data_IF_577309032364
#
_entry.id   IF_577309032364
#
_cell.length_a   1.000
_cell.length_b   1.000
_cell.length_c   1.000
_cell.angle_alpha   90.00
_cell.angle_beta   90.00
_cell.angle_gamma   90.00
#
_symmetry.space_group_name_H-M   'P 1'
#
loop_
_entity.id
_entity.type
_entity.pdbx_description
1 polymer ?
#
# COMPACT_ATOMS: atom_id res chain seq x y z
N UNK A 1 -34.63 -11.98 32.61
CA UNK A 1 -35.49 -12.29 31.39
C UNK A 1 -36.28 -13.33 31.42
N UNK A 2 -37.57 -13.47 31.51
CA UNK A 2 -38.32 -14.28 32.65
C UNK A 2 -38.34 -15.71 31.81
N UNK A 3 -38.40 -16.94 32.47
CA UNK A 3 -38.08 -17.96 32.38
C UNK A 3 -39.77 -18.36 31.60
N UNK A 4 -40.36 -18.44 30.90
CA UNK A 4 -41.56 -18.77 29.54
C UNK A 4 -41.52 -19.91 29.48
N UNK A 5 -41.02 -21.48 30.40
CA UNK A 5 -41.82 -22.73 29.95
C UNK A 5 -43.10 -22.63 30.04
N UNK A 6 -43.61 -22.83 29.41
CA UNK A 6 -45.18 -22.34 29.31
C UNK A 6 -46.15 -23.55 30.23
N UNK A 7 -47.23 -23.16 30.91
CA UNK A 7 -48.05 -23.85 31.35
C UNK A 7 -49.06 -24.44 30.69
N UNK A 8 -48.74 -24.74 29.20
CA UNK A 8 -49.47 -24.98 28.10
C UNK A 8 -49.65 -26.36 27.98
N UNK A 9 -48.37 -27.16 28.27
CA UNK A 9 -48.31 -28.72 27.92
C UNK A 9 -49.25 -29.55 29.23
N UNK A 10 -49.66 -28.80 30.00
CA UNK A 10 -50.34 -30.05 31.25
C UNK A 10 -51.46 -29.54 31.31
N UNK A 11 -52.00 -28.11 30.99
CA UNK A 11 -53.41 -27.97 30.99
C UNK A 11 -53.83 -28.20 29.47
N UNK A 12 -53.39 -28.76 28.05
CA UNK A 12 -53.88 -29.46 26.79
C UNK A 12 -54.09 -30.36 27.08
N UNK A 13 -52.82 -30.95 27.54
CA UNK A 13 -53.04 -32.72 28.54
C UNK A 13 -54.30 -33.17 28.90
N UNK A 14 -54.29 -32.35 29.77
CA UNK A 14 -55.79 -32.29 30.79
C UNK A 14 -57.03 -32.15 29.90
N UNK A 15 -56.83 -31.39 29.17
CA UNK A 15 -58.20 -30.75 28.34
C UNK A 15 -58.50 -31.83 27.25
N UNK A 16 -57.18 -32.36 26.65
CA UNK A 16 -57.58 -33.76 25.64
C UNK A 16 -58.58 -34.77 26.08
N UNK A 17 -57.59 -35.30 27.17
CA UNK A 17 -58.05 -36.30 28.10
C UNK A 17 -59.70 -36.17 28.77
N UNK A 18 -59.86 -34.81 28.50
CA UNK A 18 -61.15 -34.61 29.51
C UNK A 18 -62.19 -34.46 27.84
N UNK A 19 -62.18 -33.88 27.15
CA UNK A 19 -62.47 -34.24 25.85
C UNK A 19 -62.79 -35.73 25.42
N UNK A 20 -61.30 -35.89 25.53
CA UNK A 20 -61.89 -37.72 24.88
C UNK A 20 -62.75 -38.30 26.01
N UNK A 21 -63.21 -38.09 27.69
CA UNK A 21 -63.93 -38.69 28.45
C UNK A 21 -65.49 -38.04 27.75
N UNK A 22 -65.46 -36.91 27.46
CA UNK A 22 -66.65 -36.20 27.28
C UNK A 22 -67.20 -36.99 25.68
N UNK A 23 -66.10 -37.45 24.78
CA UNK A 23 -66.67 -37.75 23.58
C UNK A 23 -67.04 -39.67 23.90
N UNK A 24 -66.20 -40.10 24.75
CA UNK A 24 -66.51 -41.20 25.23
C UNK A 24 -68.14 -41.39 25.87
N UNK A 25 -68.32 -40.44 26.78
CA UNK A 25 -69.78 -40.73 27.46
C UNK A 25 -71.04 -40.29 26.01
N UNK A 26 -70.53 -39.27 25.39
CA UNK A 26 -71.37 -38.88 24.48
C UNK A 26 -72.04 -39.78 23.64
N UNK A 27 -70.55 -40.71 23.13
CA UNK A 27 -71.41 -41.79 21.87
C UNK A 27 -71.64 -42.85 22.61
N UNK A 28 -71.25 -43.54 23.63
CA UNK A 28 -70.89 -44.70 24.61
C UNK A 28 -72.76 -44.54 25.63
N UNK A 29 -72.83 -43.28 26.81
CA UNK A 29 -73.23 -43.69 27.88
C UNK A 29 -74.59 -42.38 27.33
N UNK A 30 -74.32 -41.71 26.63
CA UNK A 30 -75.62 -40.80 26.31
C UNK A 30 -75.77 -40.17 24.62
N UNK A 31 -75.99 -41.41 23.75
CA UNK A 31 -75.79 -41.48 22.38
C UNK A 31 -77.11 -40.46 21.80
N UNK A 32 -77.19 -39.49 21.37
CA UNK A 32 -78.56 -38.42 20.84
C UNK A 32 -78.66 -39.02 19.34
N UNK A 33 -80.12 -39.71 19.55
CA UNK A 33 -80.18 -40.26 18.28
C UNK A 33 -81.04 -39.20 17.51
N UNK A 34 -79.92 -39.39 16.08
CA UNK A 34 -80.94 -37.89 15.00
C UNK A 34 -81.81 -38.74 14.46
N UNK A 35 -82.61 -39.57 14.67
CA UNK A 35 -84.14 -40.28 14.53
C UNK A 35 -84.60 -41.47 14.68
N UNK A 36 -85.44 -41.60 15.75
CA UNK A 36 -85.86 -42.66 16.73
C UNK A 36 -84.88 -43.60 17.52
N UNK A 37 -84.57 -44.03 18.33
CA UNK A 37 -83.24 -44.54 19.27
C UNK A 37 -83.16 -45.66 18.60
N UNK A 38 -82.40 -44.98 17.53
CA UNK A 38 -81.01 -45.93 17.02
C UNK A 38 -80.50 -44.57 16.28
N UNK A 39 -78.78 -44.59 16.73
CA UNK A 39 -78.09 -44.39 15.89
C UNK A 39 -77.39 -45.04 14.87
N UNK A 40 -78.07 -44.21 13.28
CA UNK A 40 -77.52 -45.24 12.35
C UNK A 40 -76.02 -45.92 12.57
N UNK A 41 -75.88 -46.79 12.04
CA UNK A 41 -74.80 -47.32 11.87
C UNK A 41 -73.31 -47.23 12.47
N UNK A 42 -73.40 -46.77 13.85
CA UNK A 42 -72.26 -46.54 14.71
C UNK A 42 -72.24 -48.10 15.54
N UNK A 43 -71.11 -48.22 15.64
CA UNK A 43 -70.64 -49.47 16.66
C UNK A 43 -70.34 -49.41 17.85
N UNK A 44 -71.13 -49.55 18.77
CA UNK A 44 -70.19 -48.90 19.82
C UNK A 44 -68.85 -49.26 20.83
N UNK A 45 -68.53 -50.83 20.55
CA UNK A 45 -67.62 -51.37 20.78
C UNK A 45 -66.70 -51.06 20.07
N UNK A 46 -66.40 -50.92 18.58
CA UNK A 46 -65.43 -50.80 17.87
C UNK A 46 -64.93 -49.04 18.16
N UNK A 47 -66.09 -48.15 18.46
CA UNK A 47 -65.81 -46.85 19.12
C UNK A 47 -65.15 -46.57 20.30
N UNK A 48 -65.53 -47.35 20.88
CA UNK A 48 -65.03 -47.39 22.79
C UNK A 48 -63.79 -47.91 22.67
N UNK A 49 -63.43 -49.28 21.84
CA UNK A 49 -61.88 -49.93 21.86
C UNK A 49 -60.51 -48.71 20.87
N UNK A 50 -61.63 -47.92 19.80
CA UNK A 50 -60.64 -47.05 19.51
C UNK A 50 -60.30 -45.82 20.55
N UNK A 51 -60.91 -45.39 20.93
CA UNK A 51 -60.96 -44.45 22.29
C UNK A 51 -60.06 -44.81 23.45
N UNK A 52 -60.61 -46.05 24.41
CA UNK A 52 -59.43 -46.64 24.87
C UNK A 52 -58.05 -46.71 24.63
N UNK A 53 -57.92 -47.49 23.38
CA UNK A 53 -56.70 -47.28 22.48
C UNK A 53 -56.03 -45.88 22.42
N UNK A 54 -56.59 -44.82 22.08
CA UNK A 54 -55.93 -43.48 21.88
C UNK A 54 -55.88 -42.63 23.43
N UNK A 55 -56.35 -43.45 24.18
CA UNK A 55 -56.73 -42.79 26.11
C UNK A 55 -55.16 -43.58 26.66
N UNK A 56 -54.69 -44.69 26.20
CA UNK A 56 -54.23 -45.66 26.18
C UNK A 56 -52.65 -45.12 26.11
N UNK A 57 -52.24 -44.36 24.79
CA UNK A 57 -51.12 -43.77 23.64
C UNK A 57 -50.60 -42.70 24.35
N UNK A 58 -51.87 -41.35 23.78
CA UNK A 58 -51.32 -40.35 24.23
C UNK A 58 -50.70 -39.65 24.89
N UNK A 59 -50.74 -40.11 26.27
CA UNK A 59 -50.03 -39.75 27.39
C UNK A 59 -48.79 -39.90 26.97
N UNK A 60 -47.84 -40.70 26.27
CA UNK A 60 -46.92 -41.26 26.04
C UNK A 60 -46.32 -40.40 24.61
N UNK A 61 -47.27 -40.27 24.08
CA UNK A 61 -46.81 -39.40 22.45
C UNK A 61 -46.74 -38.00 23.19
N UNK A 62 -47.48 -37.20 24.39
CA UNK A 62 -47.49 -35.69 24.09
C UNK A 62 -46.14 -35.43 25.37
N UNK A 63 -45.94 -37.00 25.63
CA UNK A 63 -44.55 -36.83 27.20
C UNK A 63 -43.87 -36.67 25.82
N UNK A 64 -43.05 -37.42 24.79
CA UNK A 64 -42.56 -37.41 24.05
C UNK A 64 -42.34 -35.94 23.07
N UNK A 65 -42.97 -35.36 22.80
CA UNK A 65 -43.49 -34.46 22.29
C UNK A 65 -42.82 -33.33 23.08
N UNK A 66 -43.02 -33.33 24.24
CA UNK A 66 -42.82 -32.31 25.31
C UNK A 66 -40.98 -32.21 25.35
N UNK A 67 -40.71 -33.71 25.64
CA UNK A 67 -39.03 -33.69 25.61
C UNK A 67 -38.17 -33.43 24.44
N UNK A 68 -39.04 -33.91 23.29
CA UNK A 68 -38.33 -33.34 21.80
C UNK A 68 -38.24 -31.51 21.53
N UNK A 69 -39.52 -31.37 22.09
CA UNK A 69 -39.59 -29.53 21.79
C UNK A 69 -38.07 -28.85 23.44
N UNK A 70 -38.20 -29.59 24.49
CA UNK A 70 -37.14 -29.14 25.46
C UNK A 70 -35.67 -29.50 25.00
N UNK A 71 -35.24 -30.21 23.97
CA UNK A 71 -34.22 -30.93 24.08
C UNK A 71 -34.16 -29.49 22.71
N UNK A 72 -35.15 -29.60 21.58
CA UNK A 72 -34.74 -28.67 20.52
C UNK A 72 -34.63 -27.46 21.21
N UNK A 73 -35.00 -26.81 22.41
CA UNK A 73 -35.02 -25.32 23.07
C UNK A 73 -33.74 -25.17 23.33
N UNK A 74 -33.01 -26.81 23.61
CA UNK A 74 -31.61 -26.94 24.27
C UNK A 74 -30.67 -26.71 23.35
N UNK A 75 -30.44 -27.41 22.10
CA UNK A 75 -29.96 -27.32 21.19
C UNK A 75 -30.14 -25.89 20.36
N UNK A 76 -31.03 -25.11 20.06
CA UNK A 76 -31.01 -23.78 20.12
C UNK A 76 -29.97 -22.59 20.55
N UNK A 77 -30.42 -22.79 22.18
CA UNK A 77 -29.85 -22.02 22.70
C UNK A 77 -28.06 -22.16 22.90
N UNK A 78 -27.92 -23.68 22.90
CA UNK A 78 -26.40 -23.78 23.11
C UNK A 78 -25.98 -23.42 21.58
N UNK A 79 -26.50 -23.30 20.23
CA UNK A 79 -26.17 -22.86 18.97
C UNK A 79 -25.97 -21.49 18.99
N UNK A 80 -26.76 -20.99 19.47
CA UNK A 80 -27.07 -19.25 20.01
C UNK A 80 -25.41 -18.81 20.73
N UNK A 81 -25.23 -19.88 21.87
CA UNK A 81 -24.12 -19.45 22.62
C UNK A 81 -22.94 -19.54 21.68
N UNK A 82 -22.83 -20.71 20.76
CA UNK A 82 -21.53 -21.10 20.40
C UNK A 82 -21.62 -20.33 18.76
N UNK A 83 -22.51 -19.86 18.32
CA UNK A 83 -22.61 -18.56 17.51
C UNK A 83 -22.14 -17.96 17.37
N UNK A 84 -22.84 -17.34 18.91
CA UNK A 84 -22.12 -15.99 19.51
C UNK A 84 -20.30 -15.60 19.80
N UNK A 85 -19.92 -16.66 20.40
CA UNK A 85 -18.83 -16.93 20.97
C UNK A 85 -17.99 -16.60 19.54
N UNK A 86 -18.13 -17.48 18.38
CA UNK A 86 -17.57 -17.43 17.62
C UNK A 86 -17.46 -16.20 16.35
N UNK A 87 -19.11 -15.73 16.68
CA UNK A 87 -18.88 -14.03 16.38
C UNK A 87 -18.17 -13.04 16.68
N UNK A 88 -18.19 -13.28 17.92
CA UNK A 88 -17.26 -12.13 18.57
C UNK A 88 -15.78 -12.41 18.60
N UNK A 89 -15.23 -13.90 18.58
CA UNK A 89 -13.97 -13.91 18.62
C UNK A 89 -13.28 -13.45 16.81
N UNK A 90 -14.29 -13.63 15.93
CA UNK A 90 -14.01 -13.59 14.41
C UNK A 90 -13.81 -11.99 14.23
N UNK A 91 -14.92 -11.25 14.91
CA UNK A 91 -14.92 -10.04 15.05
C UNK A 91 -13.24 -8.96 15.66
N UNK A 92 -13.24 -9.94 16.65
CA UNK A 92 -12.05 -9.34 16.95
C UNK A 92 -10.81 -9.61 16.57
N UNK A 93 -10.46 -10.73 15.68
CA UNK A 93 -9.58 -10.91 14.84
C UNK A 93 -9.73 -9.59 13.87
N UNK A 94 -11.10 -9.66 13.12
CA UNK A 94 -11.03 -9.12 12.37
C UNK A 94 -10.28 -7.18 12.30
N UNK A 95 -10.43 -7.08 13.57
CA UNK A 95 -10.14 -5.78 14.07
C UNK A 95 -8.98 -5.86 14.47
N UNK A 96 -8.21 -6.75 14.95
CA UNK A 96 -6.89 -6.72 15.40
C UNK A 96 -6.17 -6.58 13.81
N UNK A 97 -6.67 -7.46 12.63
CA UNK A 97 -5.97 -7.54 11.30
C UNK A 97 -6.26 -6.12 10.75
N UNK A 98 -7.64 -5.07 11.01
CA UNK A 98 -7.67 -3.85 10.72
C UNK A 98 -6.48 -3.01 11.22
N UNK A 99 -6.17 -3.04 12.40
CA UNK A 99 -5.42 -2.70 13.42
C UNK A 99 -3.55 -2.49 12.90
N UNK A 100 -3.38 -4.06 12.58
CA UNK A 100 -1.97 -4.53 12.46
C UNK A 100 -1.78 -3.68 10.85
N UNK A 101 -2.66 -3.52 9.76
CA UNK A 101 -2.72 -3.45 8.64
C UNK A 101 -2.83 -1.70 8.03
N UNK A 102 -3.27 -1.48 9.37
CA UNK A 102 -3.25 0.30 9.68
C UNK A 102 -1.30 0.91 10.13
N UNK A 103 -0.87 0.23 11.10
CA UNK A 103 0.39 0.37 11.98
C UNK A 103 1.19 0.50 10.75
N UNK A 104 1.12 -0.95 9.72
CA UNK A 104 2.21 -0.94 8.60
C UNK A 104 2.06 -0.30 7.38
N UNK A 105 0.75 0.08 7.35
CA UNK A 105 0.24 1.27 6.35
C UNK A 105 1.53 2.82 6.47
N UNK A 106 0.66 2.80 7.80
CA UNK A 106 1.78 3.78 8.43
C UNK A 106 2.99 3.93 8.12
N UNK A 107 3.71 3.05 8.24
CA UNK A 107 4.99 2.22 8.00
C UNK A 107 5.69 2.53 6.82
N UNK A 108 4.92 2.11 5.87
CA UNK A 108 5.21 2.01 4.77
C UNK A 108 4.97 3.63 3.99
N UNK A 109 4.23 4.28 4.51
CA UNK A 109 3.61 5.67 4.24
C UNK A 109 5.42 6.65 4.48
N UNK A 110 5.68 6.20 5.75
CA UNK A 110 6.39 7.10 6.56
C UNK A 110 8.39 6.80 5.75
N UNK A 111 8.13 5.62 5.35
CA UNK A 111 9.48 5.21 4.90
C UNK A 111 9.61 5.68 3.56
N UNK A 112 7.82 5.62 2.56
CA UNK A 112 8.38 6.41 1.65
C UNK A 112 8.02 7.52 1.41
N UNK A 113 8.17 8.61 2.21
CA UNK A 113 8.30 9.77 2.74
C UNK A 113 9.65 9.88 2.83
N UNK A 114 10.23 9.68 3.40
CA UNK A 114 11.87 9.32 3.96
C UNK A 114 12.84 9.52 2.67
N UNK A 115 12.52 8.13 2.19
CA UNK A 115 13.19 7.79 0.80
C UNK A 115 13.05 8.68 -0.05
N UNK A 116 11.89 9.69 -0.40
CA UNK A 116 11.20 10.96 -1.07
C UNK A 116 12.00 12.07 -1.35
N UNK A 117 12.01 12.32 0.68
CA UNK A 117 12.93 13.50 0.58
C UNK A 117 14.41 13.11 0.11
N UNK A 118 15.04 11.87 0.52
CA UNK A 118 16.40 11.90 0.10
C UNK A 118 16.68 11.92 -1.20
N UNK A 119 16.04 10.70 -2.10
CA UNK A 119 15.87 11.32 -3.65
C UNK A 119 16.21 12.93 -3.85
N UNK A 120 15.21 13.43 -3.45
CA UNK A 120 15.07 15.30 -3.79
C UNK A 120 16.41 15.63 -3.45
N UNK A 121 16.39 15.33 -2.09
CA UNK A 121 17.85 15.95 -1.49
C UNK A 121 19.19 15.58 -2.65
N UNK A 122 19.06 14.99 -2.98
CA UNK A 122 20.70 13.96 -3.94
C UNK A 122 20.22 14.40 -5.50
N UNK A 123 19.06 14.81 -5.91
CA UNK A 123 18.84 15.01 -7.23
C UNK A 123 18.92 16.90 -7.13
N UNK A 124 18.67 17.20 -5.88
CA UNK A 124 19.25 19.25 -5.94
C UNK A 124 20.94 18.99 -5.62
N UNK A 125 21.44 18.08 -5.02
CA UNK A 125 22.82 17.85 -5.18
C UNK A 125 23.13 17.71 -6.20
N UNK A 126 23.06 17.20 -7.10
CA UNK A 126 23.24 16.90 -8.40
C UNK A 126 23.39 18.01 -9.31
N UNK A 127 22.03 18.59 -9.52
CA UNK A 127 21.59 19.48 -10.09
C UNK A 127 22.62 21.10 -9.96
N UNK A 128 22.97 20.78 -8.93
CA UNK A 128 24.27 22.07 -7.82
C UNK A 128 25.52 22.13 -8.48
N UNK A 129 25.82 20.30 -8.30
CA UNK A 129 26.88 20.17 -8.49
C UNK A 129 27.51 19.93 -10.29
N UNK A 130 26.17 20.26 -10.80
CA UNK A 130 26.40 20.31 -12.49
C UNK A 130 26.75 21.75 -13.04
N UNK A 131 25.81 22.53 -12.06
CA UNK A 131 25.86 23.86 -12.66
C UNK A 131 26.85 24.66 -12.12
N UNK A 132 27.78 23.88 -10.98
CA UNK A 132 28.87 24.33 -10.58
C UNK A 132 29.92 23.66 -11.50
N UNK A 133 29.73 22.83 -12.14
CA UNK A 133 30.79 21.74 -12.81
C UNK A 133 30.70 22.96 -14.12
N UNK A 134 29.61 23.30 -14.96
CA UNK A 134 29.71 24.41 -16.24
C UNK A 134 30.22 25.58 -15.80
N UNK A 135 29.70 26.09 -14.79
CA UNK A 135 30.57 27.59 -14.32
C UNK A 135 32.18 27.66 -14.46
N UNK A 136 32.97 26.36 -13.80
CA UNK A 136 33.78 26.45 -13.61
C UNK A 136 34.53 26.22 -14.87
N UNK A 137 34.00 25.16 -15.94
CA UNK A 137 34.38 24.97 -17.32
C UNK A 137 34.66 26.35 -17.94
N UNK A 138 33.19 26.95 -18.06
CA UNK A 138 33.26 27.84 -18.49
C UNK A 138 34.35 28.95 -18.08
N UNK A 139 34.71 29.20 -16.53
CA UNK A 139 35.40 30.30 -16.44
C UNK A 139 36.94 29.61 -17.07
N UNK A 140 37.35 28.16 -16.97
CA UNK A 140 38.60 27.58 -17.38
C UNK A 140 38.80 28.24 -18.82
N UNK A 141 37.78 27.60 -19.68
CA UNK A 141 37.84 28.13 -20.93
C UNK A 141 37.85 29.48 -21.55
N UNK A 142 37.68 30.42 -20.51
CA UNK A 142 38.07 31.77 -20.50
C UNK A 142 39.40 32.38 -20.39
N UNK A 143 39.36 31.79 -18.99
CA UNK A 143 41.24 31.78 -18.64
C UNK A 143 42.19 31.13 -19.91
N UNK A 144 41.97 30.07 -20.05
CA UNK A 144 42.86 29.66 -21.41
C UNK A 144 42.69 30.27 -22.83
N UNK A 145 41.60 30.67 -22.79
CA UNK A 145 41.59 31.72 -24.28
C UNK A 145 42.26 33.00 -23.96
N UNK A 146 42.36 33.65 -22.80
CA UNK A 146 43.23 34.71 -21.97
C UNK A 146 44.60 34.72 -22.09
N UNK A 147 44.99 33.80 -21.49
CA UNK A 147 46.48 33.04 -21.12
C UNK A 147 46.73 32.95 -22.73
N UNK A 148 46.14 32.45 -23.86
CA UNK A 148 47.05 32.15 -24.96
C UNK A 148 47.42 33.64 -25.54
N UNK A 149 45.89 34.18 -25.80
CA UNK A 149 46.49 35.19 -26.15
C UNK A 149 47.56 36.26 -25.14
N UNK A 150 47.53 36.07 -23.62
CA UNK A 150 48.63 36.95 -23.26
C UNK A 150 50.00 36.45 -23.74
N UNK A 151 50.23 34.77 -23.75
CA UNK A 151 51.17 34.45 -24.82
C UNK A 151 51.66 34.54 -25.87
N UNK A 152 50.89 34.80 -26.68
CA UNK A 152 50.61 35.14 -27.78
C UNK A 152 51.17 36.82 -28.28
N UNK A 153 50.56 37.71 -27.31
CA UNK A 153 51.31 39.34 -26.67
C UNK A 153 52.56 39.09 -26.74
N UNK A 154 53.37 38.29 -26.03
CA UNK A 154 54.60 38.30 -24.93
C UNK A 154 55.72 37.57 -25.95
N UNK A 155 54.95 36.84 -26.95
CA UNK A 155 55.79 36.03 -27.39
C UNK A 155 56.17 36.87 -28.72
N UNK A 156 55.36 38.20 -29.31
CA UNK A 156 55.40 39.17 -29.99
C UNK A 156 56.30 40.35 -29.48
N UNK A 157 56.01 40.49 -28.27
CA UNK A 157 56.60 41.92 -27.37
C UNK A 157 58.53 41.02 -27.42
N UNK A 158 58.23 40.13 -27.27
CA UNK A 158 60.26 39.51 -27.14
C UNK A 158 60.72 39.02 -28.58
N UNK A 159 59.87 38.91 -29.32
CA UNK A 159 60.06 39.11 -30.86
C UNK A 159 60.63 40.58 -31.24
N UNK A 160 59.77 41.49 -31.29
CA UNK A 160 59.68 43.21 -31.24
C UNK A 160 61.39 43.14 -30.46
N UNK A 161 61.54 43.23 -29.23
CA UNK A 161 63.22 43.17 -28.93
C UNK A 161 64.06 42.61 -29.42
N UNK A 162 63.75 41.52 -30.09
CA UNK A 162 65.19 40.33 -29.86
C UNK A 162 65.39 41.45 -31.96
N UNK A 163 64.67 41.60 -32.10
CA UNK A 163 64.68 42.42 -33.84
C UNK A 163 65.57 43.70 -33.25
N UNK A 164 65.11 44.69 -32.35
CA UNK A 164 65.79 45.67 -31.97
C UNK A 164 66.85 45.57 -32.02
N UNK A 165 67.40 44.72 -31.19
CA UNK A 165 68.83 43.93 -31.06
C UNK A 165 69.64 43.78 -31.96
N UNK A 166 69.05 42.77 -33.03
CA UNK A 166 69.56 42.44 -34.07
C UNK A 166 69.90 43.59 -34.88
N UNK A 167 68.79 44.14 -35.24
CA UNK A 167 68.79 45.69 -36.08
C UNK A 167 70.05 46.55 -35.37
N UNK A 168 70.60 46.82 -34.08
CA UNK A 168 71.84 47.86 -33.69
C UNK A 168 72.76 46.68 -34.15
N UNK A 169 72.97 45.19 -33.71
CA UNK A 169 73.59 44.87 -34.58
C UNK A 169 74.38 45.39 -35.84
N UNK A 170 73.30 45.06 -36.56
CA UNK A 170 73.63 45.07 -38.07
C UNK A 170 74.25 46.38 -38.47
N UNK A 171 73.81 47.53 -37.68
CA UNK A 171 73.72 49.09 -38.15
C UNK A 171 75.39 49.20 -37.60
N UNK A 172 75.99 48.27 -36.27
CA UNK A 172 77.35 48.35 -35.79
C UNK A 172 78.15 47.62 -37.10
N UNK A 173 77.62 46.87 -37.12
CA UNK A 173 78.70 46.01 -38.59
C UNK A 173 78.51 46.82 -39.67
N UNK A 174 77.63 47.51 -40.63
CA UNK A 174 77.16 48.41 -41.54
C UNK A 174 78.56 49.50 -41.34
N UNK A 175 78.60 49.93 -39.87
CA UNK A 175 79.30 51.27 -39.73
C UNK A 175 80.81 50.52 -39.95
N UNK A 176 80.86 49.52 -39.14
CA UNK A 176 82.35 48.50 -39.05
C UNK A 176 83.09 48.34 -40.78
N UNK A 177 82.04 48.29 -42.17
CA UNK A 177 82.37 47.82 -42.96
C UNK A 177 82.54 48.80 -44.05
N UNK A 178 81.95 50.28 -43.55
CA UNK A 178 82.23 51.57 -44.07
C UNK A 178 83.33 52.04 -43.83
N UNK A 179 83.70 52.09 -42.11
CA UNK A 179 85.44 51.97 -41.94
C UNK A 179 85.73 51.38 -42.36
N UNK A 180 86.19 50.45 -42.72
CA UNK A 180 87.22 49.24 -43.68
C UNK A 180 87.73 49.90 -45.46
N UNK A 181 86.12 49.98 -45.40
CA UNK A 181 85.86 50.45 -46.95
C UNK A 181 86.75 52.20 -47.57
N UNK A 182 86.40 53.02 -46.49
CA UNK A 182 87.13 54.21 -46.22
C UNK A 182 88.91 53.92 -45.94
N UNK A 183 89.04 53.05 -45.06
CA UNK A 183 90.21 52.84 -45.15
C UNK A 183 91.13 52.39 -46.27
N UNK A 184 90.63 50.96 -47.03
CA UNK A 184 91.28 50.68 -48.07
C UNK A 184 91.05 51.66 -49.15
N UNK A 185 89.88 53.03 -49.08
CA UNK A 185 90.45 53.68 -50.37
C UNK A 185 91.56 54.70 -49.92
N UNK A 186 91.36 54.99 -48.81
CA UNK A 186 92.74 55.53 -48.20
C UNK A 186 93.85 55.29 -48.27
N UNK A 187 94.50 53.93 -48.99
CA UNK A 187 95.44 53.37 -48.70
C UNK A 187 95.41 53.40 -50.33
N UNK A 188 94.86 53.56 -51.18
CA UNK A 188 95.41 53.04 -52.82
C UNK A 188 95.34 54.00 -53.94
N UNK A 189 95.62 55.61 -52.84
CA UNK A 189 95.77 56.77 -53.72
C UNK A 189 97.69 56.56 -53.92
N UNK A 190 97.91 56.24 -55.40
CA UNK A 190 99.46 56.07 -55.71
C UNK A 190 100.24 57.68 -55.82
N UNK A 191 100.83 57.06 -54.31
CA UNK A 191 101.61 58.72 -54.61
C UNK A 191 103.16 58.36 -55.62
N UNK A 192 102.18 58.62 -57.25
CA UNK A 192 103.28 58.92 -58.23
C UNK A 192 103.98 60.19 -58.33
N UNK A 193 105.62 59.96 -58.25
CA UNK A 193 106.08 61.05 -58.58
C UNK A 193 106.60 62.46 -58.68
N UNK A 194 107.55 62.75 -57.28
CA UNK A 194 108.47 63.93 -57.45
C UNK A 194 109.53 63.92 -56.56
N UNK A 195 110.75 63.17 -57.23
CA UNK A 195 112.12 64.39 -58.16
C UNK A 195 111.89 65.67 -57.03
N UNK A 196 113.28 65.59 -56.12
CA UNK A 196 114.57 66.65 -55.81
C UNK A 196 115.62 66.51 -55.05
#
# INVERSE_FOLDING_TARGET
>A
MEAVIPFFANSTSMDILRLLDQLHELTIERPRPIMGKLTWGLDKDEVGMQIAKVRASLPSEVKQAAATVRESDRIVESAREDASMTMESAKKEADRIIAEAKVEAERLLEHARLQQQQMLSESEILKLSKAQSEEIRNAADRDAVGMRRGAEKYALDVLGQLEGVVGKVMTTIERGKQEMERNETAAVTPREKARA
#
